data_IF_669739121446
#
_entry.id   IF_669739121446
#
_cell.length_a   1.000
_cell.length_b   1.000
_cell.length_c   1.000
_cell.angle_alpha   90.00
_cell.angle_beta   90.00
_cell.angle_gamma   90.00
#
_symmetry.space_group_name_H-M   'P 1'
#
loop_
_entity.id
_entity.type
_entity.pdbx_description
1 polymer ?
#
# COMPACT_ATOMS: atom_id res chain seq x y z
N UNK A 1 -25.29 -2.52 30.39
CA UNK A 1 -24.20 -3.74 29.95
C UNK A 1 -24.45 -3.68 28.67
N UNK A 2 -26.28 -3.69 27.92
CA UNK A 2 -26.53 -3.88 26.73
C UNK A 2 -25.65 -2.92 25.79
N UNK A 3 -24.88 -1.55 26.11
CA UNK A 3 -24.43 -0.59 25.60
C UNK A 3 -23.41 -0.31 25.21
N UNK A 4 -22.62 -1.33 26.47
CA UNK A 4 -21.11 -1.79 26.47
C UNK A 4 -21.01 -3.10 24.86
N UNK A 5 -21.85 -3.72 25.40
CA UNK A 5 -22.27 -4.71 23.78
C UNK A 5 -22.30 -4.14 22.34
N UNK A 6 -23.33 -3.18 22.47
CA UNK A 6 -23.30 -2.34 21.38
C UNK A 6 -22.03 -2.06 21.13
N UNK A 7 -21.48 -0.98 21.89
CA UNK A 7 -19.98 0.27 21.66
C UNK A 7 -19.00 -1.30 20.84
N UNK A 8 -19.27 -2.25 21.42
CA UNK A 8 -17.93 -2.95 21.30
C UNK A 8 -18.13 -3.74 19.77
N UNK A 9 -19.30 -4.15 19.48
CA UNK A 9 -20.14 -4.36 18.47
C UNK A 9 -19.94 -3.71 17.17
N UNK A 10 -20.14 -2.49 17.21
CA UNK A 10 -19.50 -0.98 16.45
C UNK A 10 -18.01 -0.88 16.13
N UNK A 11 -17.48 -0.86 16.67
CA UNK A 11 -15.71 -0.99 17.17
C UNK A 11 -15.58 -2.21 16.21
N UNK A 12 -15.77 -3.35 16.46
CA UNK A 12 -15.87 -4.48 15.48
C UNK A 12 -15.75 -4.52 14.12
N UNK A 13 -17.22 -3.84 14.17
CA UNK A 13 -18.06 -3.93 12.21
C UNK A 13 -16.81 -2.79 12.06
N UNK A 14 -16.79 -1.45 12.36
CA UNK A 14 -15.21 -0.87 11.99
C UNK A 14 -13.82 -0.97 11.44
N UNK A 15 -13.48 -2.23 12.55
CA UNK A 15 -12.62 -2.72 12.26
C UNK A 15 -12.13 -4.09 11.06
N UNK A 16 -13.52 -4.72 10.78
CA UNK A 16 -13.38 -5.85 9.62
C UNK A 16 -13.89 -4.54 8.58
N UNK A 17 -14.52 -3.54 8.19
CA UNK A 17 -14.76 -2.59 7.40
C UNK A 17 -13.09 -2.26 6.89
N UNK A 18 -12.30 -1.40 7.86
CA UNK A 18 -11.23 -1.11 7.66
C UNK A 18 -10.47 -1.91 7.26
N UNK A 19 -9.87 -3.09 7.45
CA UNK A 19 -9.64 -3.94 7.49
C UNK A 19 -9.45 -4.68 5.84
N UNK A 20 -10.73 -4.76 5.28
CA UNK A 20 -11.14 -5.01 3.90
C UNK A 20 -11.24 -3.97 3.01
N UNK A 21 -11.23 -2.90 3.35
CA UNK A 21 -10.91 -1.46 3.06
C UNK A 21 -9.33 -1.10 2.57
N UNK A 22 -8.75 -1.59 3.74
CA UNK A 22 -7.09 -1.59 3.63
C UNK A 22 -6.32 -2.55 2.62
N UNK A 23 -6.83 -3.84 2.78
CA UNK A 23 -6.55 -5.36 1.69
C UNK A 23 -7.33 -4.90 0.21
N UNK A 24 -8.43 -4.34 -0.12
CA UNK A 24 -9.06 -3.98 -1.39
C UNK A 24 -7.84 -2.69 -2.47
N UNK A 25 -7.31 -1.86 -0.84
CA UNK A 25 -7.23 -0.56 -1.32
C UNK A 25 -5.84 -1.03 -2.41
N UNK A 26 -5.57 0.02 -3.55
CA UNK A 26 -5.00 0.08 -4.34
C UNK A 26 -3.56 0.21 -4.03
N UNK A 27 -2.42 -0.68 -4.16
CA UNK A 27 -0.98 -0.06 -3.80
C UNK A 27 -0.86 0.83 -4.76
N UNK A 28 0.01 2.15 -3.99
CA UNK A 28 0.66 3.14 -4.73
C UNK A 28 0.74 4.10 -3.43
N UNK A 29 1.24 5.13 -4.22
CA UNK A 29 1.40 6.55 -3.23
C UNK A 29 0.74 7.75 -4.07
N UNK A 30 -0.14 8.82 -3.66
CA UNK A 30 -0.43 9.78 -3.52
C UNK A 30 0.80 11.07 -4.19
N UNK A 31 0.59 12.33 -4.88
CA UNK A 31 1.48 13.21 -5.28
C UNK A 31 0.90 14.05 -5.57
N UNK A 32 1.34 15.55 -6.10
CA UNK A 32 0.75 16.58 -6.88
C UNK A 32 0.55 16.12 -7.69
N UNK A 33 0.50 15.36 -8.82
CA UNK A 33 0.12 15.31 -9.86
C UNK A 33 -1.16 14.16 -9.83
N UNK A 34 -1.48 13.52 -8.69
CA UNK A 34 -2.25 12.25 -8.46
C UNK A 34 -2.18 11.10 -7.67
N UNK A 35 -2.65 10.08 -7.78
CA UNK A 35 -2.47 8.53 -7.42
C UNK A 35 -1.77 7.57 -8.45
N UNK A 36 -0.45 7.09 -7.89
CA UNK A 36 0.40 6.46 -9.01
C UNK A 36 0.44 5.12 -8.58
N UNK A 37 -0.22 4.05 -9.06
CA UNK A 37 -0.07 3.11 -8.64
C UNK A 37 1.22 2.21 -9.18
N UNK A 38 1.59 1.02 -7.95
CA UNK A 38 2.42 0.66 -8.28
C UNK A 38 2.84 -0.30 -9.76
N UNK A 39 3.36 -0.79 -9.87
CA UNK A 39 3.49 -2.16 -11.20
C UNK A 39 2.66 -3.24 -10.82
N UNK A 40 1.55 -3.16 -11.08
CA UNK A 40 0.40 -4.72 -10.70
C UNK A 40 1.23 -5.21 -10.69
N UNK A 41 1.90 -6.50 -9.92
CA UNK A 41 2.43 -7.53 -9.52
C UNK A 41 2.70 -8.58 -11.68
N UNK A 42 3.91 -7.81 -11.52
CA UNK A 42 4.33 -8.31 -13.06
C UNK A 42 5.04 -9.74 -12.94
N UNK A 43 4.30 -11.08 -13.49
CA UNK A 43 4.50 -11.99 -13.33
C UNK A 43 5.76 -12.72 -12.97
N UNK A 44 6.69 -12.35 -11.86
CA UNK A 44 8.17 -12.77 -11.45
C UNK A 44 8.86 -12.76 -12.88
N UNK A 45 8.95 -10.96 -13.43
CA UNK A 45 9.25 -11.20 -14.41
C UNK A 45 10.96 -11.15 -13.74
N UNK A 46 11.35 -12.03 -14.85
CA UNK A 46 13.31 -12.94 -14.45
C UNK A 46 14.02 -11.21 -14.07
N UNK A 47 14.66 -11.57 -12.55
CA UNK A 47 16.09 -11.00 -12.92
C UNK A 47 16.47 -9.56 -13.21
N UNK A 48 16.02 -8.37 -12.84
CA UNK A 48 16.58 -7.69 -13.29
C UNK A 48 17.74 -6.99 -12.68
N UNK A 49 19.27 -7.51 -12.91
CA UNK A 49 20.39 -7.41 -12.44
C UNK A 49 20.04 -5.47 -11.71
N UNK A 50 20.24 -5.30 -10.66
CA UNK A 50 20.07 -4.19 -10.10
C UNK A 50 21.54 -3.31 -10.70
N UNK A 51 21.11 -2.90 -11.79
CA UNK A 51 22.34 -2.04 -12.29
C UNK A 51 21.91 -0.89 -11.80
N UNK A 52 22.65 -0.19 -10.59
CA UNK A 52 22.44 1.01 -9.80
C UNK A 52 23.37 2.01 -11.05
N UNK A 53 22.89 2.89 -11.52
CA UNK A 53 22.87 3.94 -12.33
C UNK A 53 24.32 4.38 -11.97
N UNK A 54 25.53 4.06 -12.11
CA UNK A 54 26.74 4.38 -11.25
C UNK A 54 26.76 6.16 -12.15
N UNK A 55 26.15 7.05 -12.64
CA UNK A 55 25.96 7.93 -13.27
C UNK A 55 26.51 9.19 -12.35
N UNK A 56 26.52 8.93 -11.05
CA UNK A 56 27.45 9.59 -10.10
C UNK A 56 28.40 9.28 -9.12
N UNK A 57 29.35 8.92 -10.21
CA UNK A 57 30.80 8.89 -9.60
C UNK A 57 31.84 8.81 -10.60
N UNK A 58 31.51 10.07 -11.53
CA UNK A 58 32.68 10.97 -12.23
C UNK A 58 32.46 12.19 -11.59
N UNK A 59 32.77 13.24 -10.74
CA UNK A 59 33.46 14.56 -10.93
C UNK A 59 34.18 14.73 -9.29
N UNK A 60 35.53 15.31 -10.34
CA UNK A 60 36.82 15.81 -9.22
C UNK A 60 37.62 14.59 -8.92
#
# INVERSE_FOLDING_TARGET
MIAVLVVLGLIAAGFVIGLIATATAPVGYEDETGFHYGPEQAPRKRDIPCVVSAAHAGLN
#
